data_IF_344616575121
#
_entry.id   IF_344616575121
#
_cell.length_a   1.000
_cell.length_b   1.000
_cell.length_c   1.000
_cell.angle_alpha   90.00
_cell.angle_beta   90.00
_cell.angle_gamma   90.00
#
_symmetry.space_group_name_H-M   'P 1'
#
loop_
_entity.id
_entity.type
_entity.pdbx_description
1 polymer ?
#
# COMPACT_ATOMS: atom_id res chain seq x y z
N UNK A 1 27.58 -13.33 42.86
CA UNK A 1 27.66 -12.42 41.62
C UNK A 1 27.09 -13.34 40.71
N UNK A 2 25.65 -12.67 39.57
CA UNK A 2 25.33 -13.29 38.79
C UNK A 2 25.05 -11.85 38.27
N UNK A 3 25.71 -11.94 36.69
CA UNK A 3 25.49 -10.81 35.76
C UNK A 3 24.48 -11.06 34.72
N UNK A 4 23.25 -10.21 35.20
CA UNK A 4 21.98 -10.38 34.15
C UNK A 4 22.92 -9.68 32.73
N UNK A 5 23.05 -10.86 31.73
CA UNK A 5 23.40 -10.17 31.09
C UNK A 5 22.41 -9.58 30.00
N UNK A 6 22.21 -8.59 29.83
CA UNK A 6 21.31 -7.52 28.97
C UNK A 6 21.36 -8.04 27.11
N UNK A 7 20.58 -9.17 26.77
CA UNK A 7 20.53 -9.26 25.92
C UNK A 7 20.28 -8.01 24.73
N UNK A 8 21.71 -7.88 24.34
CA UNK A 8 21.26 -6.94 23.60
C UNK A 8 20.60 -7.20 21.95
N UNK A 9 19.40 -6.62 21.80
CA UNK A 9 18.98 -7.14 20.31
C UNK A 9 19.70 -6.82 19.14
N UNK A 10 19.94 -7.62 18.43
CA UNK A 10 21.55 -8.06 17.26
C UNK A 10 20.55 -6.73 16.21
N UNK A 11 21.22 -5.76 16.11
CA UNK A 11 20.94 -5.30 14.86
C UNK A 11 19.85 -5.75 13.56
N UNK A 12 18.72 -5.50 12.98
CA UNK A 12 18.37 -5.33 11.72
C UNK A 12 19.35 -5.92 10.92
N UNK A 13 19.30 -7.31 10.09
CA UNK A 13 20.27 -7.01 8.95
C UNK A 13 19.80 -5.63 7.52
N UNK A 14 21.20 -5.92 7.16
CA UNK A 14 20.73 -4.53 6.41
C UNK A 14 19.61 -4.45 5.43
N UNK A 15 19.73 -5.44 4.70
CA UNK A 15 18.64 -6.15 3.55
C UNK A 15 17.04 -5.82 4.23
N UNK A 16 16.94 -5.97 5.55
CA UNK A 16 15.96 -5.96 6.32
C UNK A 16 15.73 -4.47 6.83
N UNK A 17 16.07 -3.69 6.94
CA UNK A 17 16.23 -2.14 7.46
C UNK A 17 16.42 -1.69 5.71
N UNK A 18 16.23 -1.67 4.66
CA UNK A 18 16.23 -1.09 3.53
C UNK A 18 14.33 -1.44 2.92
N UNK A 19 14.19 -2.63 3.18
CA UNK A 19 13.00 -3.72 3.22
C UNK A 19 11.62 -2.29 4.25
N UNK A 20 12.04 -2.32 5.24
CA UNK A 20 11.38 -1.66 6.30
C UNK A 20 11.38 -0.28 5.76
N UNK A 21 12.50 0.92 5.35
CA UNK A 21 12.16 2.01 5.15
C UNK A 21 11.63 2.02 3.69
N UNK A 22 11.88 1.09 2.70
CA UNK A 22 10.79 0.95 1.19
C UNK A 22 9.40 0.94 1.53
N UNK A 23 9.08 0.34 2.57
CA UNK A 23 7.52 0.31 3.07
C UNK A 23 6.82 2.02 3.38
N UNK A 24 8.06 2.27 4.23
CA UNK A 24 7.83 3.33 4.90
C UNK A 24 7.41 4.76 3.63
N UNK A 25 8.82 4.81 2.71
CA UNK A 25 8.13 5.68 1.97
C UNK A 25 6.93 5.24 0.31
N UNK A 26 6.96 3.80 0.55
CA UNK A 26 5.81 3.76 -0.32
C UNK A 26 4.15 4.16 0.00
N UNK A 27 4.11 4.32 1.45
CA UNK A 27 3.44 4.97 2.61
C UNK A 27 2.57 6.73 2.06
N UNK A 28 4.48 7.04 2.26
CA UNK A 28 4.29 8.17 1.84
C UNK A 28 3.83 8.44 0.62
N UNK A 29 4.16 7.96 0.05
CA UNK A 29 3.91 7.76 -2.21
C UNK A 29 2.44 7.81 -1.74
N UNK A 30 1.82 6.92 -1.39
CA UNK A 30 0.34 6.69 -1.25
C UNK A 30 -0.14 8.07 -0.94
N UNK A 31 0.00 8.80 0.45
CA UNK A 31 -0.11 9.81 0.62
C UNK A 31 -0.20 11.15 -0.05
N UNK A 32 0.61 11.32 -0.89
CA UNK A 32 1.11 11.93 -2.02
C UNK A 32 0.41 12.18 -3.50
N UNK A 33 -0.32 10.44 -3.63
CA UNK A 33 -1.10 10.15 -4.86
C UNK A 33 -1.97 10.29 -4.74
N UNK A 34 -2.66 10.42 -3.18
CA UNK A 34 -4.19 11.13 -2.97
C UNK A 34 -4.58 12.27 -2.74
N UNK A 35 -3.50 12.81 -2.27
CA UNK A 35 -3.19 14.40 -2.27
C UNK A 35 -3.22 15.12 -3.87
N UNK A 36 -2.69 13.92 -4.93
CA UNK A 36 -2.68 14.69 -6.10
C UNK A 36 -3.96 14.44 -6.56
N UNK A 37 -5.06 13.50 -6.42
CA UNK A 37 -5.84 13.27 -7.08
C UNK A 37 -6.80 14.58 -6.90
N UNK A 38 -7.01 15.56 -5.71
CA UNK A 38 -7.90 16.92 -6.07
C UNK A 38 -7.47 17.91 -7.08
N UNK A 39 -5.92 17.50 -7.22
CA UNK A 39 -5.30 18.20 -8.46
C UNK A 39 -4.78 17.95 -9.89
N UNK A 40 -5.59 16.90 -9.97
CA UNK A 40 -5.36 16.06 -11.07
C UNK A 40 -6.70 16.78 -11.83
N UNK A 41 -6.69 16.94 -13.65
CA UNK A 41 -7.72 16.80 -14.28
C UNK A 41 -8.48 15.71 -14.91
N UNK A 42 -8.69 14.74 -13.86
CA UNK A 42 -9.10 13.84 -14.09
C UNK A 42 -10.80 13.75 -14.57
N UNK A 43 -11.38 14.71 -13.84
CA UNK A 43 -12.74 15.03 -13.92
C UNK A 43 -13.18 16.24 -14.32
N UNK A 44 -13.93 16.63 -15.40
CA UNK A 44 -14.55 17.64 -16.07
C UNK A 44 -14.91 19.26 -15.12
N UNK A 45 -15.49 18.80 -13.58
CA UNK A 45 -15.74 19.56 -13.13
C UNK A 45 -15.79 18.77 -11.65
N UNK A 46 -16.25 19.40 -10.53
CA UNK A 46 -16.55 19.26 -9.34
C UNK A 46 -17.66 17.93 -9.13
N UNK A 47 -18.01 17.74 -8.22
CA UNK A 47 -19.31 16.30 -8.36
C UNK A 47 -20.24 17.15 -7.47
N UNK A 48 -21.06 16.66 -8.42
CA UNK A 48 -22.94 16.98 -8.16
C UNK A 48 -23.97 16.09 -7.13
N UNK A 49 -23.51 15.32 -6.87
CA UNK A 49 -24.26 14.21 -6.34
C UNK A 49 -23.56 13.42 -5.43
N UNK A 50 -24.20 13.22 -3.78
CA UNK A 50 -23.56 12.44 -2.96
C UNK A 50 -24.19 11.43 -2.42
N UNK A 51 -24.30 10.45 -3.75
CA UNK A 51 -25.51 8.94 -3.28
C UNK A 51 -24.93 7.68 -3.94
N UNK A 52 -25.57 6.38 -3.89
CA UNK A 52 -25.05 5.56 -3.95
C UNK A 52 -24.26 4.94 -5.63
N UNK A 53 -25.70 5.58 -5.99
CA UNK A 53 -25.62 6.01 -8.03
C UNK A 53 -24.49 6.54 -8.91
N UNK A 54 -23.66 7.53 -7.88
CA UNK A 54 -22.79 8.22 -8.53
C UNK A 54 -21.66 8.37 -7.29
N UNK A 55 -21.30 7.63 -7.17
CA UNK A 55 -19.81 7.00 -6.40
C UNK A 55 -18.66 7.46 -6.95
N UNK A 56 -18.24 8.38 -8.02
CA UNK A 56 -17.14 8.59 -8.43
C UNK A 56 -16.12 9.83 -7.02
N UNK A 57 -16.93 9.94 -6.23
CA UNK A 57 -16.91 11.13 -5.05
C UNK A 57 -16.21 9.62 -3.96
N UNK A 58 -16.29 8.23 -4.33
CA UNK A 58 -15.65 7.90 -3.56
C UNK A 58 -14.10 7.46 -4.03
N UNK A 59 -13.42 7.81 -4.89
CA UNK A 59 -12.40 7.40 -6.06
C UNK A 59 -11.85 9.27 -5.91
N UNK A 60 -12.98 10.26 -5.76
CA UNK A 60 -12.23 11.84 -6.16
C UNK A 60 -12.91 12.54 -4.97
N UNK A 61 -12.74 12.64 -4.04
CA UNK A 61 -13.22 12.92 -2.54
C UNK A 61 -13.62 14.18 -2.78
N UNK A 62 -12.05 14.90 -3.15
CA UNK A 62 -12.23 16.81 -3.38
C UNK A 62 -11.71 17.06 -4.87
N UNK A 63 -12.21 18.15 -5.47
CA UNK A 63 -12.01 18.59 -6.77
C UNK A 63 -11.49 19.77 -6.91
N UNK A 64 -10.64 20.23 -7.09
CA UNK A 64 -9.88 21.68 -6.91
C UNK A 64 -10.16 22.24 -8.35
N UNK A 65 -10.54 23.49 -8.33
CA UNK A 65 -10.26 24.25 -9.41
C UNK A 65 -8.93 24.48 -10.07
N UNK A 66 -7.69 24.40 -9.50
CA UNK A 66 -6.47 24.76 -9.98
C UNK A 66 -6.01 23.16 -9.99
N UNK A 67 -5.79 23.13 -11.36
CA UNK A 67 -5.22 21.66 -11.86
C UNK A 67 -3.85 21.48 -12.37
N UNK A 68 -3.38 20.68 -12.64
CA UNK A 68 -1.79 20.28 -13.56
C UNK A 68 -2.04 19.13 -13.89
N UNK A 69 -1.39 19.20 -15.28
CA UNK A 69 -1.41 17.98 -15.66
C UNK A 69 -0.44 17.09 -15.45
N UNK A 70 1.01 17.53 -14.79
CA UNK A 70 1.82 16.90 -14.12
C UNK A 70 1.23 15.83 -12.87
N UNK A 71 0.94 15.85 -12.44
CA UNK A 71 -0.29 15.12 -11.63
C UNK A 71 -0.62 13.88 -12.42
N UNK A 72 -1.27 14.18 -13.27
CA UNK A 72 -1.89 13.18 -14.14
C UNK A 72 -1.24 12.10 -14.55
N UNK A 73 0.16 12.28 -14.90
CA UNK A 73 1.69 11.35 -15.39
C UNK A 73 1.87 10.79 -13.61
N UNK A 74 2.08 11.65 -12.72
CA UNK A 74 2.33 10.94 -11.47
C UNK A 74 1.31 10.03 -11.34
N UNK A 75 0.13 10.32 -11.05
CA UNK A 75 -1.21 8.95 -10.58
C UNK A 75 -0.57 8.05 -11.33
N UNK A 76 -0.44 8.42 -12.99
CA UNK A 76 -0.28 7.19 -14.16
C UNK A 76 0.52 5.92 -13.46
N UNK A 77 1.76 6.74 -13.27
CA UNK A 77 2.93 5.93 -12.96
C UNK A 77 2.58 5.32 -11.48
N UNK A 78 2.59 6.38 -10.37
CA UNK A 78 2.23 5.75 -9.08
C UNK A 78 1.17 3.89 -9.28
N UNK A 79 0.10 4.46 -9.95
CA UNK A 79 -1.05 3.58 -10.05
C UNK A 79 -0.41 1.82 -10.40
N UNK A 80 0.41 1.84 -11.31
CA UNK A 80 0.89 0.74 -12.07
C UNK A 80 1.49 -0.26 -10.75
N UNK A 81 2.09 0.48 -10.19
CA UNK A 81 3.22 -0.02 -9.41
C UNK A 81 2.99 -0.27 -7.56
N UNK A 82 3.00 0.83 -6.56
CA UNK A 82 2.84 0.76 -5.60
C UNK A 82 2.39 -0.18 -4.78
N UNK A 83 0.93 -0.34 -5.28
CA UNK A 83 -0.21 -1.72 -4.28
C UNK A 83 0.53 -2.81 -4.68
N UNK A 84 1.11 -3.07 -5.69
CA UNK A 84 1.83 -4.34 -6.06
C UNK A 84 2.89 -4.45 -5.39
N UNK A 85 4.18 -3.44 -5.05
CA UNK A 85 5.19 -3.49 -4.32
C UNK A 85 4.85 -3.63 -2.83
N UNK A 86 3.74 -3.00 -2.23
CA UNK A 86 3.22 -3.11 -0.94
C UNK A 86 2.86 -4.56 -0.55
N UNK A 87 1.97 -5.48 -1.83
CA UNK A 87 1.61 -6.71 -1.41
C UNK A 87 2.81 -7.32 -1.57
N UNK A 88 4.18 -7.57 -2.17
CA UNK A 88 5.61 -7.92 -2.03
C UNK A 88 6.12 -7.74 -0.84
N UNK A 89 5.74 -6.87 -0.34
CA UNK A 89 6.92 -6.24 0.73
C UNK A 89 6.22 -7.37 2.46
N UNK A 90 4.63 -7.17 1.94
CA UNK A 90 3.77 -7.93 2.93
C UNK A 90 3.95 -9.19 2.84
N UNK A 91 4.20 -10.08 1.77
CA UNK A 91 4.46 -11.48 1.61
C UNK A 91 5.86 -11.97 2.57
N UNK A 92 7.38 -10.20 2.47
CA UNK A 92 8.28 -11.25 2.59
C UNK A 92 8.52 -11.87 3.98
N UNK A 93 7.40 -11.71 4.94
CA UNK A 93 7.73 -12.41 5.92
C UNK A 93 6.62 -13.26 6.54
N UNK A 94 5.60 -13.44 5.40
CA UNK A 94 4.85 -14.59 6.37
C UNK A 94 5.25 -16.18 6.60
N UNK A 95 6.04 -16.51 5.87
CA UNK A 95 6.40 -18.09 5.96
C UNK A 95 7.09 -17.42 7.22
N UNK A 96 8.65 -17.26 7.98
CA UNK A 96 8.94 -16.91 8.82
C UNK A 96 8.06 -16.46 10.36
N UNK A 97 6.95 -16.05 10.14
CA UNK A 97 5.74 -15.61 10.83
C UNK A 97 5.14 -17.14 11.17
N UNK A 98 4.58 -17.46 10.36
CA UNK A 98 3.82 -18.99 10.32
C UNK A 98 5.11 -19.91 10.96
N UNK A 99 6.04 -20.14 10.78
CA UNK A 99 6.87 -20.86 11.28
C UNK A 99 6.96 -20.82 12.87
N UNK A 100 6.87 -19.74 13.14
CA UNK A 100 7.63 -19.14 14.59
C UNK A 100 5.66 -19.05 15.64
N UNK A 101 4.85 -18.83 14.96
CA UNK A 101 3.78 -18.60 15.66
C UNK A 101 2.49 -19.75 14.97
N UNK A 102 3.03 -20.73 14.61
CA UNK A 102 1.96 -21.60 13.54
C UNK A 102 0.87 -20.94 13.19
N UNK A 103 -0.38 -21.49 12.72
CA UNK A 103 -1.27 -21.01 11.75
C UNK A 103 -2.46 -20.38 12.66
N UNK A 104 -3.07 -20.59 14.00
CA UNK A 104 -3.81 -20.13 14.64
C UNK A 104 -3.49 -19.04 15.39
N UNK A 105 -2.16 -18.93 15.54
CA UNK A 105 -1.24 -17.88 16.49
C UNK A 105 -0.91 -16.40 14.84
N UNK A 106 -0.74 -17.27 13.65
CA UNK A 106 -0.51 -16.03 12.67
C UNK A 106 -1.89 -15.66 12.31
N UNK A 107 -2.91 -16.36 12.11
CA UNK A 107 -4.20 -15.45 11.68
C UNK A 107 -5.12 -14.79 12.89
N UNK A 108 -4.89 -15.17 14.16
CA UNK A 108 -5.38 -14.56 15.15
C UNK A 108 -4.62 -13.36 15.25
N UNK A 109 -3.24 -13.29 15.19
CA UNK A 109 -2.37 -11.79 15.24
C UNK A 109 -2.70 -11.04 13.90
N UNK A 110 -2.86 -11.81 12.56
CA UNK A 110 -3.43 -11.20 11.61
C UNK A 110 -4.67 -10.44 11.50
N UNK A 111 -5.75 -11.00 12.28
CA UNK A 111 -7.31 -10.59 12.41
C UNK A 111 -7.02 -9.34 13.26
N UNK A 112 -6.20 -9.77 14.70
CA UNK A 112 -6.38 -8.12 15.77
C UNK A 112 -5.53 -7.04 15.00
N UNK A 113 -4.44 -7.30 14.01
CA UNK A 113 -3.49 -6.10 13.26
C UNK A 113 -4.21 -5.49 12.15
N UNK A 114 -5.00 -6.46 11.26
CA UNK A 114 -5.93 -5.51 10.23
C UNK A 114 -7.06 -5.96 10.37
N UNK A 115 -7.53 -6.89 11.02
CA UNK A 115 -8.97 -7.08 10.85
C UNK A 115 -9.96 -6.08 11.69
N UNK A 116 -9.56 -6.24 12.64
CA UNK A 116 -9.72 -5.19 14.04
C UNK A 116 -9.90 -3.43 13.03
N UNK A 117 -8.43 -2.94 12.59
CA UNK A 117 -8.24 -1.71 12.17
C UNK A 117 -9.07 -1.58 11.05
N UNK A 118 -9.09 -2.11 9.97
CA UNK A 118 -10.19 -2.21 9.05
C UNK A 118 -11.12 -1.96 9.62
N UNK A 119 -12.05 -2.87 10.56
CA UNK A 119 -13.25 -2.26 10.74
C UNK A 119 -13.58 -0.88 11.38
N UNK A 120 -12.25 -0.49 12.32
CA UNK A 120 -12.51 0.73 13.04
C UNK A 120 -12.56 1.75 11.59
N UNK A 121 -11.98 1.27 10.84
CA UNK A 121 -11.13 2.47 9.70
C UNK A 121 -12.43 2.35 9.18
N UNK A 122 -13.24 1.62 8.32
CA UNK A 122 -15.04 1.61 7.95
C UNK A 122 -15.64 1.95 8.44
N UNK A 123 -15.68 1.83 9.79
CA UNK A 123 -16.88 2.35 11.19
C UNK A 123 -16.63 4.06 11.05
N UNK A 124 -15.32 4.00 11.35
CA UNK A 124 -15.14 5.75 11.81
C UNK A 124 -14.19 6.76 11.01
N UNK A 125 -13.24 5.92 10.36
CA UNK A 125 -12.22 6.74 9.58
C UNK A 125 -12.96 7.05 8.34
N UNK A 126 -13.59 6.86 7.59
CA UNK A 126 -14.03 6.56 6.37
C UNK A 126 -15.17 7.83 6.27
N UNK A 127 -16.32 7.53 7.13
CA UNK A 127 -17.56 8.58 7.27
C UNK A 127 -16.37 10.05 8.21
N UNK A 128 -15.51 9.95 8.48
CA UNK A 128 -15.04 11.26 8.75
C UNK A 128 -13.63 11.93 7.61
N UNK A 129 -13.67 11.08 6.66
CA UNK A 129 -12.68 11.33 5.52
C UNK A 129 -13.49 11.72 4.41
N UNK A 130 -14.75 11.35 4.35
CA UNK A 130 -15.17 11.72 3.47
C UNK A 130 -16.46 12.82 3.80
N UNK A 131 -16.40 12.96 4.63
CA UNK A 131 -17.53 14.44 4.96
C UNK A 131 -16.76 15.82 4.52
N UNK A 132 -15.95 15.71 4.09
CA UNK A 132 -15.74 17.21 3.21
C UNK A 132 -16.08 17.20 2.11
N UNK A 133 -16.20 15.44 1.50
CA UNK A 133 -16.52 15.30 -0.03
C UNK A 133 -18.11 16.03 -0.20
N UNK A 134 -18.98 15.15 0.99
CA UNK A 134 -20.38 15.90 0.96
C UNK A 134 -20.31 17.25 1.34
N UNK A 135 -19.56 17.98 1.86
CA UNK A 135 -19.94 19.04 2.02
C UNK A 135 -19.36 19.83 0.80
N UNK A 136 -18.40 19.51 0.34
CA UNK A 136 -18.09 20.21 -1.29
C UNK A 136 -19.29 20.26 -2.48
N UNK A 137 -19.71 18.58 -2.35
CA UNK A 137 -20.87 18.45 -3.11
C UNK A 137 -22.27 19.18 -2.77
N UNK A 138 -22.75 19.50 -1.12
CA UNK A 138 -24.15 19.84 -1.36
C UNK A 138 -23.92 21.10 -0.79
N UNK A 139 -22.95 21.84 -0.66
CA UNK A 139 -22.67 23.22 0.56
C UNK A 139 -23.12 23.65 1.97
N UNK A 140 -23.38 22.01 2.36
CA UNK A 140 -23.87 21.68 3.43
C UNK A 140 -22.56 21.23 4.71
N UNK A 141 -22.95 21.27 6.05
CA UNK A 141 -22.50 21.02 6.77
C UNK A 141 -23.09 20.64 7.37
N UNK A 142 -24.09 20.08 7.26
CA UNK A 142 -24.88 19.41 8.55
C UNK A 142 -24.99 18.07 8.48
N UNK A 143 -24.42 17.42 9.68
CA UNK A 143 -23.84 15.90 10.28
C UNK A 143 -25.08 15.13 10.02
N UNK A 144 -26.45 15.18 10.55
CA UNK A 144 -27.35 14.60 10.59
C UNK A 144 -27.93 14.18 8.86
N UNK A 145 -27.98 14.97 7.81
CA UNK A 145 -28.21 14.56 6.39
C UNK A 145 -27.15 13.74 5.95
N UNK A 146 -25.63 14.01 6.05
CA UNK A 146 -24.60 13.33 5.74
C UNK A 146 -24.90 12.17 6.55
N UNK A 147 -25.47 11.82 7.66
CA UNK A 147 -25.30 10.60 8.66
C UNK A 147 -26.48 9.62 7.75
N UNK A 148 -27.47 10.30 7.64
CA UNK A 148 -28.60 9.85 6.54
C UNK A 148 -28.42 9.43 5.23
N UNK A 149 -27.45 10.10 4.47
CA UNK A 149 -27.41 9.65 3.00
C UNK A 149 -26.09 8.63 2.94
N UNK A 150 -24.94 8.76 3.96
CA UNK A 150 -24.04 7.53 4.16
C UNK A 150 -24.87 6.37 4.79
N UNK A 151 -26.09 6.43 5.33
CA UNK A 151 -26.56 5.23 5.54
C UNK A 151 -26.99 4.79 4.58
N UNK A 152 -27.87 4.99 3.86
CA UNK A 152 -28.54 5.33 2.67
C UNK A 152 -27.69 4.59 1.22
N UNK A 153 -26.28 4.84 1.33
CA UNK A 153 -25.17 4.66 0.31
C UNK A 153 -25.66 3.05 -0.52
N UNK A 154 -25.87 2.36 0.00
CA UNK A 154 -26.13 0.73 0.24
C UNK A 154 -24.53 -0.12 -0.26
N UNK A 155 -23.64 0.88 -0.14
CA UNK A 155 -22.57 0.22 0.01
C UNK A 155 -21.45 1.43 0.71
N UNK A 156 -20.83 1.01 1.55
CA UNK A 156 -19.75 1.77 2.24
C UNK A 156 -18.48 2.14 1.71
N UNK A 157 -17.59 3.01 1.18
CA UNK A 157 -16.50 3.17 0.35
C UNK A 157 -15.54 2.84 1.78
N UNK A 158 -14.76 1.45 2.06
CA UNK A 158 -13.62 1.12 2.50
C UNK A 158 -12.64 2.48 1.92
N UNK A 159 -12.09 3.71 1.20
CA UNK A 159 -11.22 4.37 1.08
C UNK A 159 -9.75 3.19 1.02
N UNK A 160 -8.80 4.20 0.82
CA UNK A 160 -7.38 3.34 1.01
C UNK A 160 -7.48 2.33 2.04
N UNK A 161 -8.26 2.10 2.91
CA UNK A 161 -8.55 0.52 3.60
C UNK A 161 -8.84 -0.84 2.79
N UNK A 162 -9.85 -0.68 1.74
CA UNK A 162 -9.51 -1.85 1.20
C UNK A 162 -8.42 -2.76 0.85
N UNK A 163 -7.13 -1.79 0.73
CA UNK A 163 -5.67 -2.88 0.89
C UNK A 163 -5.93 -4.22 2.29
N UNK A 164 -5.79 -3.95 3.31
CA UNK A 164 -5.89 -4.07 4.65
C UNK A 164 -6.59 -5.52 4.86
N UNK A 165 -8.07 -5.28 4.34
CA UNK A 165 -8.73 -6.72 4.13
C UNK A 165 -8.18 -7.82 3.12
N UNK A 166 -7.91 -6.90 1.55
CA UNK A 166 -7.23 -7.91 0.94
C UNK A 166 -6.26 -8.37 1.22
N UNK A 167 -5.25 -7.92 2.05
CA UNK A 167 -4.01 -8.29 2.36
C UNK A 167 -4.52 -9.47 3.55
N UNK A 168 -5.74 -9.40 4.37
CA UNK A 168 -6.39 -10.25 4.88
C UNK A 168 -6.30 -11.42 4.07
N UNK A 169 -7.27 -11.58 3.53
CA UNK A 169 -7.25 -12.96 2.35
C UNK A 169 -6.46 -12.59 2.09
N UNK A 170 -5.62 -12.48 1.51
CA UNK A 170 -3.70 -12.98 0.94
C UNK A 170 -3.37 -13.90 1.92
N UNK A 171 -3.10 -13.53 3.37
CA UNK A 171 -2.89 -14.05 4.76
C UNK A 171 -3.84 -15.12 5.01
N UNK A 172 -5.10 -15.04 5.24
CA UNK A 172 -5.93 -16.60 4.95
C UNK A 172 -5.60 -17.43 4.07
N UNK A 173 -5.13 -17.26 2.89
CA UNK A 173 -5.03 -18.21 1.80
C UNK A 173 -3.41 -18.69 2.22
N UNK A 174 -2.35 -18.34 2.46
CA UNK A 174 -1.51 -18.82 2.74
C UNK A 174 -1.24 -19.70 4.13
N UNK A 175 -2.30 -19.45 5.38
CA UNK A 175 -2.47 -20.34 5.89
C UNK A 175 -3.10 -21.76 5.09
N UNK A 176 -3.89 -21.65 4.57
CA UNK A 176 -4.46 -22.59 4.08
C UNK A 176 -3.72 -23.64 3.01
N UNK A 177 -2.81 -23.10 2.07
CA UNK A 177 -1.97 -23.45 1.44
C UNK A 177 -0.42 -24.08 2.89
N UNK A 178 0.07 -23.61 3.73
CA UNK A 178 0.48 -23.90 4.74
C UNK A 178 0.16 -25.34 5.67
N UNK A 179 -1.69 -25.08 5.88
CA UNK A 179 -2.15 -26.75 6.39
C UNK A 179 -1.91 -27.36 5.91
N UNK A 180 -2.30 -27.51 3.78
CA UNK A 180 -2.55 -28.88 3.16
C UNK A 180 -0.88 -28.84 2.72
N UNK A 181 0.19 -28.15 2.84
CA UNK A 181 1.66 -28.66 2.51
C UNK A 181 2.45 -27.22 2.81
N UNK A 182 3.15 -27.94 4.24
CA UNK A 182 3.94 -27.01 4.96
C UNK A 182 5.26 -26.42 3.95
N UNK A 183 5.67 -27.37 3.32
CA UNK A 183 6.78 -26.79 2.08
C UNK A 183 6.13 -26.39 1.10
N UNK A 184 5.05 -26.08 1.16
CA UNK A 184 4.72 -25.04 -0.20
C UNK A 184 5.10 -23.56 -0.71
N UNK A 185 5.31 -23.33 0.31
CA UNK A 185 6.43 -21.91 -0.04
C UNK A 185 7.89 -22.06 -0.53
N UNK A 186 8.39 -23.35 -0.55
CA UNK A 186 9.91 -23.91 -0.67
C UNK A 186 9.53 -23.96 -1.93
N UNK A 187 8.44 -24.99 -2.30
CA UNK A 187 8.01 -25.46 -3.71
C UNK A 187 7.83 -23.87 -4.64
N UNK A 188 7.52 -23.03 -3.87
CA UNK A 188 7.45 -21.75 -5.26
C UNK A 188 8.30 -21.19 -5.40
N UNK A 189 9.83 -21.17 -4.58
CA UNK A 189 11.37 -20.61 -4.41
C UNK A 189 11.51 -21.31 -5.84
N UNK A 190 11.27 -22.45 -6.07
CA UNK A 190 12.13 -23.23 -7.21
C UNK A 190 11.93 -23.33 -8.73
N UNK A 191 10.20 -22.60 -8.66
CA UNK A 191 9.51 -22.33 -9.73
C UNK A 191 10.57 -20.74 -10.20
N UNK A 192 10.92 -19.88 -9.03
CA UNK A 192 11.37 -18.84 -9.79
C UNK A 192 12.92 -18.73 -9.90
N UNK A 193 13.66 -17.95 -10.82
CA UNK A 193 15.05 -17.98 -10.86
C UNK A 193 15.52 -17.43 -9.94
N UNK A 194 17.00 -17.71 -9.78
CA UNK A 194 17.90 -17.23 -8.89
C UNK A 194 17.80 -15.59 -9.15
N UNK A 195 17.01 -14.84 -8.39
CA UNK A 195 17.51 -13.31 -8.15
C UNK A 195 18.80 -13.31 -8.11
N UNK A 196 19.26 -13.48 -7.15
CA UNK A 196 20.85 -12.82 -6.48
C UNK A 196 21.59 -12.62 -7.31
N UNK A 197 21.31 -13.84 -8.68
CA UNK A 197 22.41 -13.96 -9.62
C UNK A 197 22.30 -13.47 -11.20
N UNK A 198 20.92 -14.03 -11.14
CA UNK A 198 20.25 -13.30 -12.59
C UNK A 198 18.94 -12.78 -12.49
N UNK A 199 19.26 -11.35 -11.55
CA UNK A 199 17.85 -10.30 -11.76
C UNK A 199 17.40 -10.20 -13.16
N UNK A 200 18.11 -10.01 -14.29
CA UNK A 200 17.06 -9.50 -15.23
C UNK A 200 16.39 -11.06 -15.90
N UNK A 201 16.51 -12.08 -15.99
CA UNK A 201 15.81 -13.41 -15.79
C UNK A 201 14.60 -12.86 -14.78
N UNK A 202 15.12 -12.95 -13.27
CA UNK A 202 13.75 -13.11 -12.54
C UNK A 202 12.26 -11.77 -13.13
N UNK A 203 13.41 -10.77 -13.54
CA UNK A 203 12.79 -9.52 -13.83
C UNK A 203 12.09 -9.95 -15.30
N UNK A 204 12.21 -10.36 -16.11
CA UNK A 204 11.52 -11.52 -17.35
C UNK A 204 10.35 -12.08 -16.90
N UNK A 205 10.14 -12.91 -16.36
CA UNK A 205 9.97 -14.02 -15.24
C UNK A 205 8.47 -13.08 -14.72
N UNK A 206 8.99 -12.47 -14.15
CA UNK A 206 8.07 -11.31 -12.96
C UNK A 206 6.90 -10.78 -14.23
N UNK A 207 7.45 -10.31 -14.89
CA UNK A 207 6.99 -9.66 -16.49
C UNK A 207 5.61 -10.61 -16.91
N UNK A 208 5.93 -11.63 -17.31
CA UNK A 208 5.37 -12.81 -17.83
C UNK A 208 4.23 -12.98 -17.02
N UNK A 209 4.51 -13.68 -15.98
CA UNK A 209 3.58 -13.88 -14.87
C UNK A 209 2.36 -12.82 -14.74
N UNK A 210 2.70 -11.44 -14.30
CA UNK A 210 2.34 -10.48 -14.21
C UNK A 210 1.42 -10.20 -15.54
N UNK A 211 1.80 -10.61 -16.59
CA UNK A 211 0.95 -10.02 -18.09
C UNK A 211 -0.35 -11.48 -17.73
N UNK A 212 0.12 -12.85 -17.50
CA UNK A 212 -0.70 -13.89 -17.51
C UNK A 212 -1.68 -13.65 -15.97
N UNK A 213 -1.84 -12.67 -15.25
CA UNK A 213 -2.27 -12.69 -14.01
C UNK A 213 -2.84 -11.23 -14.37
N UNK A 214 -2.95 -10.75 -15.24
CA UNK A 214 -3.78 -9.21 -15.15
C UNK A 214 -4.36 -9.30 -16.60
N UNK A 215 -3.73 -9.11 -17.57
CA UNK A 215 -4.02 -8.69 -19.14
C UNK A 215 -5.35 -9.73 -19.51
N UNK A 216 -5.61 -10.60 -19.18
CA UNK A 216 -6.83 -11.75 -18.94
C UNK A 216 -8.16 -11.05 -18.60
N UNK A 217 -7.63 -10.93 -17.01
CA UNK A 217 -8.55 -9.86 -16.47
C UNK A 217 -9.25 -8.59 -16.90
N UNK A 218 -8.53 -7.83 -17.28
CA UNK A 218 -8.11 -6.64 -18.19
C UNK A 218 -9.39 -6.35 -19.04
N UNK A 219 -8.84 -7.37 -19.93
CA UNK A 219 -9.89 -7.36 -21.16
C UNK A 219 -11.22 -7.91 -20.75
N UNK A 220 -11.26 -8.72 -20.17
CA UNK A 220 -12.67 -9.27 -19.46
C UNK A 220 -13.29 -8.09 -18.84
N UNK A 221 -12.87 -7.81 -18.06
CA UNK A 221 -13.31 -7.12 -17.04
C UNK A 221 -13.19 -5.15 -16.78
N UNK A 222 -12.32 -4.64 -17.91
CA UNK A 222 -11.81 -3.64 -17.64
C UNK A 222 -10.71 -3.29 -16.86
N UNK A 223 -9.94 -2.69 -16.87
CA UNK A 223 -8.84 -1.65 -15.76
C UNK A 223 -9.11 -0.85 -14.78
N UNK A 224 -10.68 -0.58 -14.82
CA UNK A 224 -11.20 0.35 -13.96
C UNK A 224 -11.75 -0.11 -13.31
N UNK A 225 -12.92 -1.26 -13.51
CA UNK A 225 -13.34 -2.26 -12.87
C UNK A 225 -13.10 -2.11 -11.48
N UNK A 226 -14.35 -1.87 -10.25
CA UNK A 226 -13.75 -2.28 -9.03
C UNK A 226 -15.32 -3.13 -8.49
N UNK A 227 -14.89 -3.86 -8.09
CA UNK A 227 -15.74 -5.00 -7.50
C UNK A 227 -16.38 -4.45 -5.63
N UNK A 228 -17.49 -4.27 -5.93
CA UNK A 228 -17.83 -3.91 -4.64
C UNK A 228 -18.37 -4.53 -3.75
N UNK A 229 -18.56 -5.22 -2.43
CA UNK A 229 -19.57 -6.45 -1.65
C UNK A 229 -19.56 -5.73 -0.29
N UNK A 230 -20.27 -4.52 -0.04
CA UNK A 230 -20.93 -3.70 1.47
C UNK A 230 -19.71 -3.20 1.30
N UNK A 231 -18.41 -3.46 2.46
CA UNK A 231 -17.58 -2.63 2.84
C UNK A 231 -16.34 -3.31 2.04
N UNK A 232 -16.41 -4.42 1.57
CA UNK A 232 -15.25 -5.42 1.04
C UNK A 232 -15.23 -4.89 -0.70
N UNK A 233 -14.23 -3.83 -0.92
CA UNK A 233 -14.56 -3.62 -2.45
C UNK A 233 -12.53 -3.49 -2.71
N UNK A 234 -12.69 -4.00 -4.32
CA UNK A 234 -10.96 -4.25 -4.51
C UNK A 234 -11.23 -4.09 -6.22
N UNK A 235 -9.89 -3.64 -6.78
CA UNK A 235 -10.14 -3.58 -7.98
C UNK A 235 -10.15 -4.83 -9.01
N UNK A 236 -11.03 -5.04 -9.67
CA UNK A 236 -11.45 -6.49 -10.38
C UNK A 236 -10.30 -6.84 -11.34
N UNK A 237 -9.69 -6.15 -12.00
CA UNK A 237 -8.87 -6.78 -12.82
C UNK A 237 -7.18 -6.91 -12.05
N UNK A 238 -7.39 -6.66 -11.02
CA UNK A 238 -6.02 -6.19 -10.58
C UNK A 238 -5.95 -7.42 -9.07
N UNK A 239 -6.74 -8.36 -8.62
CA UNK A 239 -6.62 -8.83 -7.64
C UNK A 239 -5.60 -10.05 -7.94
N UNK A 240 -5.54 -10.56 -9.54
CA UNK A 240 -4.49 -12.08 -9.13
C UNK A 240 -3.02 -11.39 -9.39
N UNK A 241 -2.94 -9.72 -10.05
CA UNK A 241 -1.83 -9.22 -9.67
C UNK A 241 -0.99 -9.21 -8.63
N UNK A 242 -2.16 -8.41 -7.12
CA UNK A 242 -1.83 -8.45 -6.15
C UNK A 242 -1.39 -9.59 -5.80
N UNK A 243 -2.24 -10.87 -5.79
CA UNK A 243 -1.85 -11.94 -5.47
C UNK A 243 -0.68 -12.61 -5.57
N UNK A 244 -0.15 -12.50 -7.47
CA UNK A 244 0.98 -12.90 -7.52
C UNK A 244 1.96 -12.23 -6.80
N UNK A 245 2.39 -10.77 -6.74
CA UNK A 245 3.05 -10.24 -6.01
C UNK A 245 3.21 -10.68 -4.48
N UNK A 246 2.42 -10.43 -4.10
CA UNK A 246 2.00 -11.27 -2.28
C UNK A 246 2.91 -12.29 -2.35
N UNK A 247 2.56 -13.60 -3.37
CA UNK A 247 3.33 -15.10 -3.55
C UNK A 247 4.45 -14.40 -3.49
N UNK A 248 5.16 -14.00 -4.35
CA UNK A 248 6.67 -13.58 -4.83
C UNK A 248 7.20 -12.83 -4.24
N UNK A 249 6.62 -12.64 -3.15
CA UNK A 249 7.65 -11.97 -1.76
C UNK A 249 7.60 -13.05 -0.67
N UNK A 250 6.17 -14.09 -0.36
CA UNK A 250 6.47 -15.13 0.39
C UNK A 250 7.70 -15.80 -0.51
N UNK A 251 7.98 -16.56 -1.34
CA UNK A 251 9.19 -17.13 -1.98
C UNK A 251 10.36 -16.47 -1.67
N UNK A 252 10.36 -15.44 -1.54
CA UNK A 252 11.65 -14.35 -1.84
C UNK A 252 12.14 -14.40 0.26
N UNK A 253 11.10 -14.27 0.82
CA UNK A 253 10.92 -14.22 2.34
C UNK A 253 11.26 -15.94 2.52
N UNK A 254 11.11 -16.71 1.96
CA UNK A 254 11.24 -18.13 2.21
C UNK A 254 12.68 -18.63 1.77
N UNK A 255 13.31 -18.21 1.24
CA UNK A 255 14.75 -17.96 0.19
C UNK A 255 15.56 -17.33 1.54
N UNK A 256 15.06 -16.42 1.88
CA UNK A 256 15.45 -15.67 2.96
C UNK A 256 16.62 -14.84 1.95
N UNK A 257 16.47 -13.12 2.87
CA UNK A 257 16.38 -11.94 2.09
C UNK A 257 17.67 -11.97 1.36
N UNK A 258 18.72 -12.31 2.00
CA UNK A 258 20.41 -12.55 1.55
C UNK A 258 20.60 -13.66 0.45
N UNK A 259 19.93 -14.55 0.01
CA UNK A 259 19.84 -15.57 -0.28
C UNK A 259 19.24 -15.75 -1.82
N UNK A 260 18.27 -14.29 -2.17
CA UNK A 260 17.57 -13.77 -3.17
C UNK A 260 17.36 -13.00 -3.59
N UNK A 261 16.60 -12.16 -4.45
CA UNK A 261 16.92 -11.05 -4.89
C UNK A 261 17.11 -9.89 -4.56
N UNK A 262 16.80 -9.55 -3.08
CA UNK A 262 17.01 -8.83 -1.81
C UNK A 262 18.31 -8.80 -1.22
N UNK A 263 19.09 -9.57 -1.61
CA UNK A 263 20.45 -9.88 -1.34
C UNK A 263 21.60 -8.35 -1.70
N UNK A 264 22.09 -8.19 -0.28
CA UNK A 264 23.18 -7.29 -0.43
C UNK A 264 24.24 -7.03 -1.99
N UNK A 265 24.49 -8.16 -1.89
CA UNK A 265 25.47 -8.98 -2.63
C UNK A 265 25.26 -9.09 -4.10
N UNK A 266 23.65 -9.18 -4.19
CA UNK A 266 23.18 -9.66 -5.77
C UNK A 266 23.22 -8.49 -6.91
N UNK A 267 22.78 -9.38 -8.25
CA UNK A 267 23.05 -7.98 -9.26
C UNK A 267 22.08 -7.18 -9.34
N UNK A 268 20.81 -6.94 -8.62
CA UNK A 268 19.66 -5.61 -8.14
C UNK A 268 20.04 -4.73 -7.78
N UNK A 269 21.04 -4.93 -6.68
CA UNK A 269 21.66 -3.93 -5.94
C UNK A 269 22.72 -3.10 -6.72
N UNK A 270 23.91 -4.26 -7.14
CA UNK A 270 25.01 -3.70 -8.21
C UNK A 270 24.63 -3.01 -9.32
N UNK A 271 23.59 -3.66 -10.08
CA UNK A 271 22.50 -3.00 -11.52
C UNK A 271 21.98 -2.10 -10.69
N UNK A 272 21.73 -1.02 -9.53
CA UNK A 272 20.71 -0.02 -9.36
C UNK A 272 20.03 0.64 -10.36
N UNK A 273 21.67 1.44 -10.92
CA UNK A 273 20.93 2.38 -11.89
C UNK A 273 20.10 1.99 -12.84
N UNK A 274 20.65 0.71 -13.90
CA UNK A 274 20.09 -0.24 -15.21
C UNK A 274 18.67 0.00 -14.96
N UNK A 275 17.95 -0.60 -13.79
CA UNK A 275 16.64 -0.77 -13.33
C UNK A 275 16.10 0.83 -13.07
N UNK A 276 16.85 1.96 -12.74
CA UNK A 276 16.50 3.62 -12.66
C UNK A 276 16.29 4.13 -13.85
N UNK A 277 17.10 3.90 -14.92
CA UNK A 277 17.36 3.96 -15.74
C UNK A 277 16.26 3.76 -17.00
N UNK A 278 15.47 2.44 -16.47
CA UNK A 278 14.54 1.52 -17.55
C UNK A 278 13.27 2.04 -16.79
N UNK A 279 13.35 2.65 -16.24
CA UNK A 279 11.86 3.52 -15.63
C UNK A 279 11.34 4.75 -16.97
N UNK A 280 12.39 5.41 -17.52
CA UNK A 280 12.11 6.59 -18.54
C UNK A 280 11.26 5.83 -19.80
N UNK A 281 12.14 4.45 -20.36
CA UNK A 281 11.47 3.98 -21.50
C UNK A 281 10.38 3.04 -20.99
N UNK A 282 10.06 2.67 -19.89
CA UNK A 282 8.54 2.07 -19.67
C UNK A 282 7.69 3.14 -19.44
N UNK A 283 7.71 4.22 -18.75
CA UNK A 283 7.15 5.16 -19.09
C UNK A 283 6.72 5.83 -20.12
N UNK A 284 7.18 6.12 -21.01
CA UNK A 284 7.66 6.54 -22.52
C UNK A 284 6.66 5.50 -23.56
N UNK A 285 7.06 4.10 -22.78
CA UNK A 285 6.25 3.26 -23.21
C UNK A 285 4.54 3.34 -23.06
N UNK A 286 4.28 3.43 -21.56
CA UNK A 286 3.30 3.27 -21.08
C UNK A 286 2.21 4.77 -21.57
N UNK A 287 2.88 6.08 -21.79
CA UNK A 287 2.47 6.65 -22.09
C UNK A 287 2.09 6.74 -24.10
N UNK A 288 2.72 6.30 -24.49
CA UNK A 288 2.65 6.01 -25.98
C UNK A 288 1.13 5.19 -26.32
N UNK A 289 1.79 4.01 -25.57
CA UNK A 289 0.72 2.82 -25.78
C UNK A 289 -0.79 3.63 -25.40
N UNK A 290 -1.13 4.51 -24.21
CA UNK A 290 -2.35 4.97 -23.88
C UNK A 290 -2.80 6.11 -24.48
N UNK A 291 -1.75 7.16 -25.18
CA UNK A 291 -2.31 8.03 -26.41
C UNK A 291 -2.66 6.97 -27.94
N UNK A 292 -2.09 5.82 -27.71
CA UNK A 292 -1.92 5.33 -29.23
C UNK A 292 -3.60 4.43 -29.58
N UNK A 293 -3.93 3.96 -28.03
CA UNK A 293 -5.00 3.42 -27.50
C UNK A 293 -6.75 4.74 -27.40
N UNK A 294 -5.91 5.79 -26.88
CA UNK A 294 -6.90 6.75 -27.17
C UNK A 294 -7.08 7.29 -29.09
N UNK A 295 -6.57 7.07 -29.61
CA UNK A 295 -7.17 7.77 -31.12
C UNK A 295 -7.49 6.48 -31.73
N UNK A 296 -7.46 5.44 -31.47
CA UNK A 296 -7.69 3.93 -32.20
C UNK A 296 -9.15 3.35 -31.46
N UNK A 297 -10.10 4.44 -32.31
CA UNK A 297 -11.52 4.62 -31.96
C UNK A 297 -12.35 3.23 -32.69
N UNK A 298 -11.34 2.65 -33.30
CA UNK A 298 -11.92 1.68 -34.13
C UNK A 298 -12.02 -0.10 -33.31
N UNK A 299 -10.96 0.14 -32.64
CA UNK A 299 -10.88 -1.03 -31.96
C UNK A 299 -11.51 -1.56 -31.24
N UNK A 300 -11.70 -2.85 -30.75
CA UNK A 300 -12.30 -3.72 -29.73
C UNK A 300 -12.39 -3.37 -28.35
N UNK A 301 -13.00 -3.06 -26.94
CA UNK A 301 -12.74 -2.62 -26.04
C UNK A 301 -11.34 -3.68 -25.36
N UNK A 302 -11.59 -4.81 -25.59
CA UNK A 302 -10.84 -5.89 -24.99
C UNK A 302 -9.65 -5.76 -25.46
N UNK A 303 -9.33 -5.64 -26.52
CA UNK A 303 -8.26 -5.29 -27.85
C UNK A 303 -7.34 -4.10 -26.68
N UNK A 304 -8.35 -2.59 -26.19
CA UNK A 304 -7.48 -1.85 -26.05
C UNK A 304 -6.96 -2.12 -24.59
N UNK A 305 -7.89 -2.30 -24.00
CA UNK A 305 -7.37 -3.17 -22.57
C UNK A 305 -6.06 -3.87 -22.18
N UNK A 306 -5.96 -5.18 -23.55
CA UNK A 306 -5.00 -6.06 -23.58
C UNK A 306 -3.66 -5.20 -23.68
N UNK A 307 -3.80 -4.61 -24.94
CA UNK A 307 -2.59 -3.14 -25.37
C UNK A 307 -2.19 -2.63 -24.06
N UNK A 308 -3.05 -1.55 -23.25
CA UNK A 308 -3.26 -1.17 -22.39
C UNK A 308 -2.57 -2.03 -20.76
N UNK A 309 -2.41 -3.11 -20.62
CA UNK A 309 -2.25 -3.96 -19.81
C UNK A 309 -0.78 -4.95 -19.91
N UNK A 310 -0.03 -4.52 -21.42
CA UNK A 310 1.14 -4.52 -21.30
C UNK A 310 1.87 -3.50 -21.06
N UNK A 311 1.71 -2.12 -20.99
CA UNK A 311 2.02 -1.00 -20.49
C UNK A 311 1.81 -1.52 -18.81
N UNK A 312 0.91 -1.65 -18.29
CA UNK A 312 0.84 -1.85 -16.97
C UNK A 312 1.66 -2.72 -16.27
N UNK A 313 1.96 -4.34 -17.16
CA UNK A 313 2.36 -4.99 -16.16
C UNK A 313 4.23 -4.55 -16.48
N UNK A 314 4.91 -4.01 -17.80
CA UNK A 314 5.94 -3.75 -17.96
C UNK A 314 6.25 -2.49 -16.91
N UNK A 315 5.74 -1.37 -16.52
CA UNK A 315 5.97 -0.20 -15.79
C UNK A 315 5.89 -1.28 -14.38
N UNK A 316 5.01 -1.54 -13.76
CA UNK A 316 4.88 -2.29 -12.59
C UNK A 316 6.24 -3.06 -11.96
N UNK A 317 6.47 -4.11 -13.23
CA UNK A 317 7.82 -4.71 -12.95
C UNK A 317 9.33 -3.67 -12.35
N UNK A 318 8.90 -3.10 -13.49
CA UNK A 318 10.17 -1.71 -14.04
C UNK A 318 10.47 -0.84 -12.36
N UNK A 319 9.12 -0.55 -12.54
CA UNK A 319 9.10 0.48 -11.36
C UNK A 319 9.73 -0.35 -10.02
N UNK A 320 9.09 -1.00 -9.58
CA UNK A 320 9.07 -2.18 -8.31
C UNK A 320 10.67 -2.84 -8.32
N UNK A 321 11.35 -2.92 -9.62
CA UNK A 321 12.73 -3.28 -9.36
C UNK A 321 13.63 -1.82 -9.16
N UNK A 322 13.06 -1.06 -9.85
CA UNK A 322 14.06 0.31 -9.44
C UNK A 322 13.51 0.99 -8.29
N UNK A 323 12.70 0.38 -7.57
CA UNK A 323 12.32 1.53 -6.30
C UNK A 323 13.35 0.53 -4.99
N UNK A 324 12.57 -1.04 -5.36
CA UNK A 324 13.81 -2.16 -4.82
C UNK A 324 15.49 -1.74 -4.69
N UNK A 325 15.79 -1.55 -6.23
CA UNK A 325 17.12 -1.52 -5.95
C UNK A 325 17.86 -0.24 -5.89
N UNK A 326 17.44 1.01 -5.40
CA UNK A 326 17.84 2.09 -5.18
C UNK A 326 17.31 1.97 -3.65
N UNK A 327 16.69 1.19 -2.64
CA UNK A 327 16.61 0.89 -0.96
C UNK A 327 17.72 -0.06 -0.83
N UNK A 328 17.96 -0.98 -1.55
CA UNK A 328 18.99 -2.06 -1.41
C UNK A 328 20.49 -1.60 -1.47
N UNK A 329 20.34 -0.17 -2.20
CA UNK A 329 21.66 0.70 -2.53
C UNK A 329 22.00 1.63 -1.54
N UNK A 330 21.73 2.52 -1.60
CA UNK A 330 21.55 3.75 -0.42
C UNK A 330 20.76 4.00 1.01
N UNK A 331 19.54 3.01 1.59
CA UNK A 331 18.86 2.75 2.23
C UNK A 331 19.44 1.69 3.72
N UNK A 332 20.37 1.87 3.55
CA UNK A 332 20.99 0.57 4.51
C UNK A 332 21.48 0.76 6.01
N UNK A 333 21.96 2.33 6.24
CA UNK A 333 22.25 2.52 7.70
C UNK A 333 21.20 3.25 8.37
N UNK A 334 20.80 2.96 9.30
CA UNK A 334 20.24 3.38 10.67
C UNK A 334 20.38 4.66 10.48
N UNK A 335 18.97 5.19 10.29
CA UNK A 335 18.92 6.61 10.03
C UNK A 335 17.41 6.75 11.33
N UNK A 336 17.20 7.48 12.23
CA UNK A 336 16.23 8.20 13.20
C UNK A 336 15.13 8.28 13.00
N UNK A 337 14.78 9.35 11.66
CA UNK A 337 13.46 10.04 10.75
C UNK A 337 12.70 8.32 10.66
N UNK A 338 13.54 8.11 9.58
CA UNK A 338 13.27 6.41 8.44
C UNK A 338 13.25 5.17 9.81
N UNK A 339 13.37 4.88 10.79
CA UNK A 339 13.09 4.21 11.68
C UNK A 339 11.80 4.91 12.39
N UNK A 340 11.40 5.93 12.78
CA UNK A 340 10.10 6.14 13.16
C UNK A 340 9.19 6.12 11.97
N UNK A 341 9.12 6.34 11.14
CA UNK A 341 8.45 6.61 9.75
C UNK A 341 8.32 4.96 9.75
N UNK A 342 9.29 4.01 9.66
CA UNK A 342 8.75 2.21 9.44
C UNK A 342 8.02 2.11 10.44
N UNK A 343 8.34 2.10 11.90
CA UNK A 343 7.68 1.67 13.08
C UNK A 343 6.17 2.54 13.17
N UNK A 344 6.01 3.30 12.18
CA UNK A 344 4.34 4.17 12.50
C UNK A 344 3.83 3.57 11.17
N UNK A 345 4.78 3.34 10.35
CA UNK A 345 3.77 3.44 8.80
C UNK A 345 2.57 2.62 8.82
N UNK A 346 2.09 1.33 9.33
CA UNK A 346 1.05 1.12 9.18
C UNK A 346 0.04 1.53 9.81
N UNK A 347 0.23 2.93 11.22
CA UNK A 347 -0.91 3.50 11.93
C UNK A 347 -1.34 5.19 10.67
N UNK A 348 0.11 5.15 10.14
CA UNK A 348 0.30 6.34 9.13
C UNK A 348 -0.70 6.00 7.69
N UNK A 349 -0.68 4.98 7.48
CA UNK A 349 -1.43 4.16 6.36
C UNK A 349 -3.17 4.04 6.84
N UNK A 350 -3.31 3.87 8.16
CA UNK A 350 -4.75 3.61 8.35
C UNK A 350 -5.45 5.43 8.39
N UNK A 351 -4.65 6.11 9.09
CA UNK A 351 -5.28 7.59 8.89
C UNK A 351 -4.86 8.53 7.91
N UNK A 352 -4.33 8.67 7.33
CA UNK A 352 -3.63 9.84 6.35
C UNK A 352 -4.68 10.40 5.19
N UNK A 353 -6.16 9.11 4.71
CA UNK A 353 -6.99 9.56 4.43
C UNK A 353 -7.50 10.88 4.45
N UNK A 354 -7.95 10.76 6.36
CA UNK A 354 -8.50 11.96 6.97
C UNK A 354 -7.85 12.96 6.61
N UNK A 355 -6.92 12.94 6.97
CA UNK A 355 -5.97 14.39 6.54
C UNK A 355 -6.00 15.04 5.39
N UNK A 356 -6.02 14.09 4.26
CA UNK A 356 -5.75 14.26 3.10
C UNK A 356 -7.09 15.20 2.39
N UNK A 357 -8.06 14.57 2.74
CA UNK A 357 -9.17 15.08 2.31
C UNK A 357 -9.64 16.26 2.82
N UNK A 358 -9.36 16.43 3.97
CA UNK A 358 -9.69 17.82 4.70
C UNK A 358 -8.89 18.89 4.57
N UNK A 359 -7.71 18.49 3.97
CA UNK A 359 -6.59 19.42 3.84
C UNK A 359 -6.96 20.24 2.48
N UNK A 360 -7.33 19.21 2.18
CA UNK A 360 -7.32 19.24 -0.07
C UNK A 360 -8.98 20.04 0.32
N UNK A 361 -9.78 19.83 0.89
CA UNK A 361 -10.96 20.75 1.10
C UNK A 361 -10.65 21.96 1.87
N UNK A 362 -9.73 22.10 2.77
CA UNK A 362 -9.23 23.70 3.58
C UNK A 362 -8.51 24.76 2.38
N UNK A 363 -7.84 23.72 1.65
CA UNK A 363 -7.38 24.50 0.38
C UNK A 363 -8.20 25.12 -1.24
N UNK A 364 -9.60 24.90 -1.13
CA UNK A 364 -10.60 24.95 -1.78
C UNK A 364 -10.06 26.10 -1.91
N UNK A 365 -10.31 27.34 -1.24
CA UNK A 365 -10.85 28.72 -0.83
C UNK A 365 -9.44 29.47 -1.16
N UNK A 366 -8.34 29.49 -0.73
CA UNK A 366 -7.30 30.31 -1.63
C UNK A 366 -6.91 30.08 -2.46
N UNK A 367 -6.56 31.11 -3.41
CA UNK A 367 -5.85 31.39 -4.41
C UNK A 367 -4.40 31.03 -4.35
N UNK A 368 -4.10 29.96 -4.31
CA UNK A 368 -2.83 29.22 -4.82
C UNK A 368 -2.40 28.66 -5.70
N UNK A 369 -1.46 28.04 -6.58
CA UNK A 369 -1.09 26.89 -7.72
C UNK A 369 -1.32 26.01 -7.46
N UNK A 370 -1.77 24.54 -8.09
CA UNK A 370 -2.01 23.41 -7.78
C UNK A 370 -1.20 22.87 -7.22
N UNK A 371 0.72 23.45 -7.60
CA UNK A 371 1.67 22.59 -7.09
C UNK A 371 1.72 23.38 -5.29
N UNK A 372 1.67 24.13 -4.88
CA UNK A 372 1.64 24.67 -3.71
C UNK A 372 0.76 23.95 -3.18
N UNK A 373 -0.68 24.08 -3.18
CA UNK A 373 -1.93 23.46 -2.61
C UNK A 373 -1.49 22.08 -2.17
N UNK A 374 -0.64 21.11 -3.24
CA UNK A 374 -0.33 19.71 -3.30
C UNK A 374 0.55 19.44 -2.22
N UNK A 375 2.13 20.55 -2.09
CA UNK A 375 3.09 20.54 -1.26
C UNK A 375 2.38 21.18 -0.07
N UNK A 376 1.37 21.57 0.21
CA UNK A 376 0.90 22.02 1.86
C UNK A 376 0.13 21.00 1.97
N UNK A 377 -1.14 20.58 1.55
CA UNK A 377 -1.54 19.18 1.42
C UNK A 377 -0.73 17.75 2.11
N UNK A 378 0.14 17.40 1.09
CA UNK A 378 1.42 16.25 1.63
C UNK A 378 1.74 16.50 2.47
N UNK A 379 2.43 17.66 2.96
CA UNK A 379 3.45 18.15 4.34
C UNK A 379 2.35 17.42 5.04
N UNK A 380 1.18 18.45 5.78
CA UNK A 380 0.74 18.54 6.35
C UNK A 380 -0.18 17.14 6.69
N UNK A 381 -0.66 16.57 5.71
CA UNK A 381 -0.97 15.36 5.89
C UNK A 381 0.40 14.18 6.45
N UNK A 382 1.18 14.32 6.04
CA UNK A 382 1.95 13.44 6.16
C UNK A 382 2.57 13.77 7.87
N UNK A 383 2.79 14.60 7.90
CA UNK A 383 3.02 15.31 9.35
C UNK A 383 1.85 15.01 10.59
N UNK A 384 0.52 15.33 10.41
CA UNK A 384 -0.30 15.01 11.01
C UNK A 384 -1.00 13.27 11.32
N UNK A 385 -0.82 12.24 10.18
CA UNK A 385 -0.70 11.09 10.10
C UNK A 385 0.67 10.51 10.82
N UNK A 386 1.61 10.91 10.72
CA UNK A 386 2.62 10.70 11.62
C UNK A 386 3.07 11.01 12.87
N UNK A 387 2.05 12.00 13.59
CA UNK A 387 2.09 12.16 15.17
C UNK A 387 1.20 11.61 15.27
N UNK A 388 0.06 11.48 14.66
CA UNK A 388 -0.87 10.78 15.17
C UNK A 388 -0.97 9.15 15.35
N UNK A 389 -0.10 8.50 14.61
CA UNK A 389 0.54 7.13 14.47
C UNK A 389 1.17 7.01 15.74
N UNK A 390 2.17 7.89 15.85
CA UNK A 390 3.28 8.05 17.19
C UNK A 390 2.64 7.95 18.07
N UNK A 391 2.25 9.24 18.76
CA UNK A 391 0.82 9.12 19.58
C UNK A 391 0.38 8.11 19.96
N UNK A 392 -0.26 7.37 19.31
CA UNK A 392 -1.10 6.04 19.27
C UNK A 392 -0.11 4.94 19.81
N UNK A 393 1.18 4.90 19.33
CA UNK A 393 2.11 3.66 19.54
C UNK A 393 2.52 4.09 20.93
N UNK A 394 2.57 5.35 21.05
CA UNK A 394 3.40 5.30 22.61
C UNK A 394 2.27 4.72 23.64
N UNK A 395 1.07 5.67 23.77
CA UNK A 395 0.17 5.19 24.78
C UNK A 395 -0.05 3.49 24.73
N UNK A 396 0.29 3.07 23.66
CA UNK A 396 0.23 1.86 23.75
C UNK A 396 1.16 0.97 24.05
N UNK A 397 2.17 1.36 24.39
CA UNK A 397 3.66 0.60 25.11
C UNK A 397 3.60 0.98 26.50
N UNK A 398 3.12 2.30 26.84
CA UNK A 398 2.77 2.69 28.13
C UNK A 398 2.21 1.89 29.21
N UNK A 399 0.73 1.29 28.31
CA UNK A 399 -0.08 0.57 28.65
C UNK A 399 0.22 -1.17 28.98
N UNK A 400 1.52 -1.54 28.40
CA UNK A 400 2.23 -2.74 28.23
C UNK A 400 2.78 -2.91 29.35
N UNK A 401 3.37 -1.56 30.14
CA UNK A 401 4.85 -1.33 30.92
C UNK A 401 4.39 -1.63 32.15
N UNK A 402 2.87 -1.33 32.43
CA UNK A 402 2.15 -1.08 33.69
C UNK A 402 2.00 -2.57 34.65
N UNK A 403 1.55 -3.74 34.15
CA UNK A 403 1.42 -4.61 34.60
C UNK A 403 2.32 -5.23 34.52
N UNK A 404 3.77 -4.70 33.92
CA UNK A 404 4.61 -6.08 34.84
C UNK A 404 5.24 -4.96 35.78
N UNK A 405 4.92 -3.96 36.31
CA UNK A 405 5.34 -3.03 37.65
C UNK A 405 4.30 -3.16 38.06
N UNK A 406 3.49 -4.05 38.29
CA UNK A 406 1.91 -4.31 39.47
C UNK A 406 2.50 -5.99 39.69
N UNK A 407 3.35 -6.76 38.98
CA UNK A 407 3.72 -8.18 39.18
C UNK A 407 4.85 -8.16 39.89
N UNK A 408 6.00 -7.03 39.81
CA UNK A 408 7.19 -7.09 40.49
C UNK A 408 6.91 -6.62 41.66
N UNK A 409 5.93 -5.36 41.93
CA UNK A 409 5.48 -5.39 43.56
C UNK A 409 4.87 -6.22 43.95
N UNK A 410 4.09 -6.97 43.48
CA UNK A 410 3.53 -8.57 44.10
C UNK A 410 4.27 -9.39 44.54
N UNK A 411 5.45 -9.47 43.55
CA UNK A 411 6.70 -10.53 43.82
C UNK A 411 7.06 -10.00 45.37
N UNK A 412 7.37 -8.63 45.47
CA UNK A 412 8.47 -8.34 46.71
C UNK A 412 7.38 -8.07 47.56
N UNK A 413 6.32 -7.71 47.30
CA UNK A 413 5.10 -7.98 49.03
C UNK A 413 5.09 -9.72 49.44
N UNK A 414 5.20 -10.53 48.44
CA UNK A 414 4.92 -12.62 48.46
C UNK A 414 6.25 -12.49 49.12
N UNK A 415 7.50 -11.96 49.10
CA UNK A 415 8.38 -12.24 49.48
C UNK A 415 9.15 -12.20 50.82
N UNK A 416 8.29 -11.11 51.45
CA UNK A 416 8.12 -10.21 52.47
C UNK A 416 7.30 -11.21 53.61
N UNK A 417 6.57 -11.61 53.67
CA UNK A 417 5.46 -12.17 54.04
C UNK A 417 5.83 -14.14 54.31
#
# INVERSE_FOLDING_TARGET
MSSHALSTRAAPAPSSTAMGYLRAALVLLVIAHHVATAYAPLLPGPLQHFDGAHMAWGAFPIVSHERWLGFLVMLGVNDTFFMSLLFLLSGLFVTSSLERRGTAGFLGNRLVRLGAPFLLAVAFLAPLAYFPAYMQITGSADIGDFVSRWGRLGSLPAGPAWFIWVLLAFDVVAVLLFTVWRGWAKGLTRLLPDGKRRPALFFLTLILLSAAAYIPMAMAFGSSRWTVWGVLNFQTSRIFLYALYFMIGVAVGARGLDASLLSQEGGLRKGWWVWVLSALPATLLGLGLIIAMSVAKGLPAAVREGVGGIAMVVCCATFSFAWLAVFLRFFRRPNPVMNSLTANSYGIYLVHYVFVNWLDYALLGPSLPAGAKFAIAFVGAALLSWLTAAMFNRLGRGRRAVPSLLSATQQVIGAAS
#
